data_IF_858553273241
#
_entry.id   IF_858553273241
#
_cell.length_a   1.000
_cell.length_b   1.000
_cell.length_c   1.000
_cell.angle_alpha   90.00
_cell.angle_beta   90.00
_cell.angle_gamma   90.00
#
_symmetry.space_group_name_H-M   'P 1'
#
loop_
_entity.id
_entity.type
_entity.pdbx_description
1 polymer ?
#
# COMPACT_ATOMS: atom_id res chain seq x y z
N UNK A 1 21.90 15.92 -89.54
CA UNK A 1 22.44 14.76 -89.41
C UNK A 1 22.29 13.87 -88.83
N UNK A 2 21.53 12.56 -88.26
CA UNK A 2 21.09 11.78 -87.62
C UNK A 2 20.10 11.58 -86.86
N UNK A 3 19.17 11.18 -87.30
CA UNK A 3 17.59 10.47 -86.41
C UNK A 3 18.34 9.27 -85.88
N UNK A 4 17.51 8.50 -84.98
CA UNK A 4 16.13 8.41 -84.88
C UNK A 4 15.28 8.03 -82.95
N UNK A 5 13.99 7.82 -83.06
CA UNK A 5 13.12 7.85 -81.74
C UNK A 5 13.02 6.51 -81.42
N UNK A 6 12.42 6.66 -80.67
CA UNK A 6 11.39 5.16 -80.25
C UNK A 6 11.96 4.92 -78.46
N UNK A 7 11.30 5.21 -77.39
CA UNK A 7 9.61 4.32 -77.04
C UNK A 7 8.93 5.19 -75.92
N UNK A 8 7.72 5.08 -75.94
CA UNK A 8 6.60 5.31 -75.04
C UNK A 8 6.40 3.79 -74.12
N UNK A 9 5.91 4.52 -72.81
CA UNK A 9 4.70 3.53 -72.28
C UNK A 9 5.39 3.55 -70.74
N UNK A 10 4.68 4.12 -69.75
CA UNK A 10 3.52 4.53 -69.13
C UNK A 10 3.01 4.63 -68.01
N UNK A 11 1.81 4.46 -67.60
CA UNK A 11 0.96 5.08 -66.03
C UNK A 11 1.41 6.03 -65.41
N UNK A 12 0.53 6.70 -66.09
CA UNK A 12 -0.74 7.73 -64.98
C UNK A 12 -1.28 6.15 -63.75
N UNK A 13 -0.73 6.31 -62.64
CA UNK A 13 -1.50 6.27 -61.78
C UNK A 13 -1.45 6.56 -60.25
N UNK A 14 -1.32 7.76 -59.78
CA UNK A 14 -0.86 7.73 -58.30
C UNK A 14 -1.45 9.60 -57.48
N UNK A 15 -2.37 10.30 -58.32
CA UNK A 15 -2.67 11.35 -57.98
C UNK A 15 -3.82 11.26 -57.36
N UNK A 16 -4.19 10.72 -56.36
CA UNK A 16 -5.32 10.95 -55.17
C UNK A 16 -4.91 10.10 -53.93
N UNK A 17 -4.63 11.03 -53.33
CA UNK A 17 -4.89 10.61 -51.79
C UNK A 17 -3.44 11.55 -51.29
N UNK A 18 -3.37 12.76 -50.93
CA UNK A 18 -2.75 13.75 -50.37
C UNK A 18 -3.84 13.86 -48.95
N UNK A 19 -4.39 13.61 -47.99
CA UNK A 19 -5.16 13.48 -46.78
C UNK A 19 -4.09 13.89 -45.86
N UNK A 20 -4.44 15.03 -45.35
CA UNK A 20 -4.07 16.02 -44.27
C UNK A 20 -4.01 14.88 -43.18
N UNK A 21 -2.08 14.65 -42.73
CA UNK A 21 -2.05 14.20 -41.44
C UNK A 21 -1.75 15.92 -40.91
N UNK A 22 -2.56 16.44 -40.26
CA UNK A 22 -2.07 17.61 -39.01
C UNK A 22 -1.85 17.21 -38.06
N UNK A 23 -1.23 16.80 -37.55
CA UNK A 23 -1.06 16.11 -36.08
C UNK A 23 -1.48 17.71 -35.42
N UNK A 24 -3.35 17.90 -35.22
CA UNK A 24 -3.32 18.92 -34.40
C UNK A 24 -2.51 19.06 -32.89
N UNK A 25 -2.25 19.73 -32.89
CA UNK A 25 -1.82 20.38 -31.20
C UNK A 25 -2.80 20.16 -30.08
N UNK A 26 -2.82 19.46 -29.13
CA UNK A 26 -4.01 19.68 -27.86
C UNK A 26 -4.15 20.86 -27.62
N UNK A 27 -5.43 21.28 -27.79
CA UNK A 27 -6.35 22.27 -27.54
C UNK A 27 -6.07 22.67 -26.65
N UNK A 28 -5.59 23.59 -25.77
CA UNK A 28 -5.81 24.56 -24.62
C UNK A 28 -6.13 23.94 -23.13
N UNK A 29 -7.74 24.07 -23.97
CA UNK A 29 -9.07 23.21 -22.90
C UNK A 29 -8.76 21.43 -22.89
N UNK A 30 -8.07 20.68 -23.38
CA UNK A 30 -8.11 19.54 -23.44
C UNK A 30 -6.51 19.50 -22.27
N UNK A 31 -5.80 20.09 -22.38
CA UNK A 31 -4.33 20.06 -21.16
C UNK A 31 -5.25 20.73 -19.94
N UNK A 32 -5.66 21.55 -19.31
CA UNK A 32 -6.49 21.87 -18.49
C UNK A 32 -7.57 20.83 -17.92
N UNK A 33 -8.13 20.39 -18.68
CA UNK A 33 -9.06 19.46 -18.45
C UNK A 33 -8.19 18.06 -17.84
N UNK A 34 -7.28 17.95 -18.30
CA UNK A 34 -6.42 16.79 -17.93
C UNK A 34 -5.50 16.85 -16.97
N UNK A 35 -4.99 18.08 -16.75
CA UNK A 35 -4.46 18.83 -15.01
C UNK A 35 -5.68 18.72 -14.15
N UNK A 36 -6.52 19.15 -14.28
CA UNK A 36 -7.38 19.13 -13.23
C UNK A 36 -7.92 17.99 -12.95
N UNK A 37 -8.39 16.61 -13.98
CA UNK A 37 -8.60 15.35 -13.62
C UNK A 37 -7.29 14.98 -12.62
N UNK A 38 -6.08 15.12 -12.55
CA UNK A 38 -4.69 14.51 -12.25
C UNK A 38 -4.67 15.31 -10.75
N UNK A 39 -5.36 16.70 -10.38
CA UNK A 39 -4.91 17.41 -9.30
C UNK A 39 -6.43 17.16 -8.83
N UNK A 40 -7.49 16.45 -8.94
CA UNK A 40 -8.17 15.89 -7.91
C UNK A 40 -7.61 14.39 -7.84
N UNK A 41 -7.38 13.56 -8.29
CA UNK A 41 -6.83 12.05 -8.36
C UNK A 41 -5.81 12.61 -7.17
N UNK A 42 -4.81 13.58 -7.40
CA UNK A 42 -4.02 13.97 -6.32
C UNK A 42 -5.07 14.13 -4.81
N UNK A 43 -5.80 15.17 -4.78
CA UNK A 43 -7.14 15.29 -3.51
C UNK A 43 -7.71 14.08 -3.38
N UNK A 44 -7.71 13.14 -3.80
CA UNK A 44 -8.42 11.85 -3.05
C UNK A 44 -7.37 11.33 -2.32
N UNK A 45 -5.96 11.19 -2.28
CA UNK A 45 -4.89 10.71 -1.75
C UNK A 45 -4.63 11.42 -0.01
N UNK A 46 -4.50 10.20 0.89
CA UNK A 46 -4.10 10.91 2.02
C UNK A 46 -3.13 12.01 2.47
N UNK A 47 -2.43 12.27 3.57
CA UNK A 47 -1.84 13.44 3.68
C UNK A 47 -1.69 14.75 2.88
N UNK A 48 -2.47 15.74 2.91
CA UNK A 48 -2.41 16.38 2.23
C UNK A 48 -1.89 16.83 0.71
N UNK A 49 -1.94 15.30 -0.03
CA UNK A 49 -0.99 15.25 -1.45
C UNK A 49 -1.02 15.98 -2.17
N UNK A 50 -2.52 16.53 -2.41
CA UNK A 50 -2.54 18.06 -3.53
C UNK A 50 -1.80 19.03 -2.91
N UNK A 51 -1.56 19.13 -1.42
CA UNK A 51 -0.94 20.85 -1.15
C UNK A 51 0.53 20.38 -1.33
N UNK A 52 0.55 19.53 -1.24
CA UNK A 52 2.71 19.15 -1.30
C UNK A 52 3.26 18.92 -2.26
N UNK A 53 2.20 17.86 -3.86
CA UNK A 53 2.66 17.60 -5.00
C UNK A 53 2.12 18.47 -6.00
N UNK A 54 0.22 19.20 -5.50
CA UNK A 54 -0.05 19.79 -6.86
C UNK A 54 0.86 20.79 -7.69
N UNK A 55 1.57 20.98 -6.94
CA UNK A 55 2.97 22.15 -8.04
C UNK A 55 3.93 21.32 -9.02
N UNK A 56 4.00 19.69 -8.95
CA UNK A 56 4.50 19.29 -9.73
C UNK A 56 3.51 18.70 -10.71
N UNK A 57 2.15 18.45 -10.59
CA UNK A 57 1.40 18.33 -11.64
C UNK A 57 1.27 19.32 -12.67
N UNK A 58 1.48 20.69 -12.25
CA UNK A 58 1.43 21.67 -13.03
C UNK A 58 2.85 22.09 -13.73
N UNK A 59 3.88 21.60 -13.23
CA UNK A 59 5.15 21.68 -13.87
C UNK A 59 5.46 20.79 -15.09
N UNK A 60 4.91 19.13 -14.59
CA UNK A 60 4.45 18.49 -15.74
C UNK A 60 4.48 18.09 -17.14
N UNK A 61 3.29 18.92 -16.72
CA UNK A 61 1.47 18.70 -17.95
C UNK A 61 2.56 20.53 -19.19
N UNK A 62 3.55 21.46 -18.14
CA UNK A 62 4.18 22.27 -18.71
C UNK A 62 5.14 21.97 -20.03
N UNK A 63 5.90 20.72 -19.23
CA UNK A 63 6.99 19.99 -20.04
C UNK A 63 6.37 19.09 -20.61
N UNK A 64 5.29 18.19 -20.60
CA UNK A 64 5.10 17.57 -21.79
C UNK A 64 4.15 18.50 -22.39
N UNK A 65 3.63 20.00 -22.33
CA UNK A 65 3.34 20.24 -23.76
C UNK A 65 4.47 20.97 -24.42
N UNK A 66 5.59 21.56 -23.69
CA UNK A 66 6.88 21.83 -24.54
C UNK A 66 7.74 20.71 -25.03
N UNK A 67 6.91 19.51 -24.83
CA UNK A 67 7.76 17.99 -25.75
C UNK A 67 8.86 18.40 -24.82
N UNK A 68 9.52 18.48 -24.38
CA UNK A 68 11.17 18.94 -23.45
C UNK A 68 11.23 17.52 -22.93
N UNK A 69 12.03 16.90 -22.74
CA UNK A 69 12.90 15.98 -22.06
C UNK A 69 12.93 14.55 -22.57
N UNK A 70 12.78 13.62 -20.96
CA UNK A 70 12.88 12.01 -21.88
C UNK A 70 11.08 11.46 -21.17
N UNK A 71 10.25 11.37 -21.89
CA UNK A 71 9.07 11.26 -21.56
C UNK A 71 8.59 10.28 -21.32
N UNK A 72 9.62 9.15 -21.36
CA UNK A 72 8.88 7.70 -20.66
C UNK A 72 9.43 7.73 -19.55
N UNK A 73 10.82 8.13 -19.12
CA UNK A 73 11.13 8.26 -17.50
C UNK A 73 10.27 9.20 -16.84
N UNK A 74 10.15 10.48 -17.21
CA UNK A 74 8.59 11.46 -16.58
C UNK A 74 7.34 11.02 -16.16
N UNK A 75 7.27 10.61 -17.74
CA UNK A 75 6.00 9.38 -17.59
C UNK A 75 6.07 8.27 -16.74
N UNK A 76 6.87 7.88 -16.64
CA UNK A 76 7.21 6.65 -14.95
C UNK A 76 6.86 7.06 -13.59
N UNK A 77 7.62 8.02 -13.63
CA UNK A 77 7.31 8.79 -12.41
C UNK A 77 6.02 9.67 -11.89
N UNK A 78 5.50 10.30 -13.06
CA UNK A 78 4.64 10.54 -13.01
C UNK A 78 3.21 10.08 -12.48
N UNK A 79 3.50 8.88 -13.05
CA UNK A 79 1.92 7.77 -12.88
C UNK A 79 2.47 7.36 -10.97
N UNK A 80 4.04 7.27 -10.73
CA UNK A 80 3.98 7.00 -9.50
C UNK A 80 3.45 7.90 -8.69
N UNK A 81 3.73 9.15 -8.85
CA UNK A 81 3.45 10.22 -7.96
C UNK A 81 1.58 10.24 -7.15
N UNK A 82 0.82 9.21 -8.14
CA UNK A 82 -0.65 9.15 -7.66
C UNK A 82 -1.27 8.03 -7.08
N UNK A 83 0.23 7.07 -5.94
CA UNK A 83 0.66 5.91 -5.68
C UNK A 83 0.14 6.22 -4.31
N UNK A 84 -0.66 5.63 -3.17
CA UNK A 84 -0.43 6.22 -1.78
C UNK A 84 1.07 5.56 -1.47
N UNK A 85 1.34 6.63 -0.47
CA UNK A 85 2.63 7.16 -0.33
C UNK A 85 3.41 5.71 0.51
N UNK A 86 2.35 4.89 1.25
CA UNK A 86 3.02 3.65 2.02
C UNK A 86 3.51 2.79 1.15
N UNK A 87 3.36 3.03 -0.13
CA UNK A 87 3.21 2.09 -0.92
C UNK A 87 4.58 2.44 -2.28
N UNK A 88 5.32 3.65 -1.85
CA UNK A 88 6.32 3.76 -2.51
C UNK A 88 7.87 3.50 -1.99
N UNK A 89 8.64 3.33 -2.99
CA UNK A 89 9.92 2.63 -2.74
C UNK A 89 10.84 3.52 -2.16
N UNK A 90 10.71 4.61 -2.08
CA UNK A 90 11.38 5.91 -1.74
C UNK A 90 10.91 7.00 -2.30
N UNK A 91 11.15 8.55 -1.33
CA UNK A 91 10.32 9.70 -1.86
C UNK A 91 10.49 10.12 -3.39
N UNK A 92 9.60 9.17 -4.33
CA UNK A 92 9.12 9.45 -6.02
C UNK A 92 9.20 11.49 -6.16
N UNK A 93 8.55 12.12 -4.65
CA UNK A 93 7.62 13.57 -5.11
C UNK A 93 9.72 14.52 -5.20
N UNK A 94 10.46 14.03 -4.44
CA UNK A 94 12.19 14.26 -4.41
C UNK A 94 12.38 14.05 -5.69
N UNK A 95 12.22 12.98 -6.20
CA UNK A 95 13.11 11.99 -7.04
C UNK A 95 12.37 13.01 -8.33
N UNK A 96 11.24 13.12 -8.61
CA UNK A 96 10.46 13.87 -9.83
C UNK A 96 10.67 15.28 -9.98
N UNK A 97 10.95 16.24 -8.59
CA UNK A 97 11.45 17.61 -8.74
C UNK A 97 13.07 17.42 -9.19
N UNK A 98 13.62 16.58 -8.99
CA UNK A 98 15.42 16.32 -9.60
C UNK A 98 15.01 16.13 -10.88
N UNK A 99 13.92 15.57 -11.72
CA UNK A 99 14.29 14.88 -12.59
C UNK A 99 13.78 16.29 -13.87
N UNK A 100 12.33 16.94 -13.54
CA UNK A 100 11.88 18.02 -13.94
C UNK A 100 13.37 19.27 -13.78
N UNK A 101 13.95 19.11 -12.81
CA UNK A 101 14.44 20.74 -12.87
C UNK A 101 16.05 20.36 -13.61
N UNK A 102 16.23 19.14 -13.50
CA UNK A 102 17.61 18.75 -14.53
C UNK A 102 17.20 18.71 -16.21
N UNK A 103 15.56 18.18 -16.20
CA UNK A 103 15.18 18.91 -18.02
C UNK A 103 14.87 19.70 -17.96
N UNK A 104 14.49 20.97 -17.20
CA UNK A 104 14.23 22.24 -17.27
C UNK A 104 15.47 22.79 -17.32
N UNK A 105 16.40 22.70 -16.89
CA UNK A 105 18.09 23.06 -16.98
C UNK A 105 19.02 22.73 -18.41
N UNK A 106 18.39 21.88 -19.12
CA UNK A 106 19.31 20.71 -20.21
C UNK A 106 20.12 19.96 -19.47
N UNK A 107 20.74 19.62 -18.36
CA UNK A 107 21.62 18.98 -17.36
C UNK A 107 21.53 17.95 -17.98
N UNK A 108 22.28 17.19 -18.54
CA UNK A 108 22.69 15.58 -18.34
C UNK A 108 22.22 15.09 -17.03
N UNK A 109 21.58 13.92 -17.17
CA UNK A 109 21.03 13.21 -15.84
C UNK A 109 22.46 12.12 -15.46
N UNK A 110 22.48 12.39 -14.19
CA UNK A 110 23.38 10.94 -13.87
C UNK A 110 23.72 9.35 -14.08
N UNK A 111 24.02 8.94 -13.81
CA UNK A 111 23.89 7.50 -14.50
C UNK A 111 23.15 6.65 -13.13
N UNK A 112 23.30 7.26 -12.02
CA UNK A 112 23.06 6.41 -10.91
C UNK A 112 21.37 7.12 -10.73
N UNK A 113 20.78 7.85 -10.82
CA UNK A 113 19.82 8.73 -11.08
C UNK A 113 18.86 7.74 -12.15
N UNK A 114 19.38 7.61 -13.35
CA UNK A 114 18.82 6.80 -14.09
C UNK A 114 18.74 5.42 -13.77
N UNK A 115 20.10 5.01 -13.21
CA UNK A 115 20.17 3.51 -12.72
C UNK A 115 18.98 3.33 -11.46
N UNK A 116 18.53 4.46 -10.60
CA UNK A 116 17.69 4.45 -9.57
C UNK A 116 15.88 4.63 -9.90
N UNK A 117 15.92 5.26 -11.15
CA UNK A 117 14.63 5.28 -11.66
C UNK A 117 14.48 4.03 -12.39
N UNK A 118 15.26 3.18 -12.84
CA UNK A 118 15.08 1.70 -13.55
C UNK A 118 15.05 0.85 -12.61
N UNK A 119 15.34 0.65 -11.30
CA UNK A 119 14.97 0.22 -10.52
C UNK A 119 13.92 0.09 -9.53
N UNK A 120 13.18 0.78 -10.16
CA UNK A 120 11.64 1.15 -9.21
C UNK A 120 10.94 0.05 -9.62
N UNK A 121 9.96 -0.44 -8.76
CA UNK A 121 9.54 -1.74 -9.18
C UNK A 121 7.66 -1.52 -10.26
N UNK A 122 7.37 -2.62 -10.67
CA UNK A 122 6.51 -2.00 -11.35
C UNK A 122 4.61 -1.25 -10.61
N UNK A 123 4.29 -0.28 -11.17
CA UNK A 123 3.29 0.17 -10.51
C UNK A 123 2.01 -1.04 -9.66
N UNK A 124 1.82 -0.47 -8.29
CA UNK A 124 0.85 -1.27 -7.76
C UNK A 124 -0.49 -1.58 -8.29
N UNK A 125 -1.46 -2.59 -8.20
CA UNK A 125 -1.85 -2.99 -9.26
C UNK A 125 -3.47 -1.76 -7.89
N UNK A 126 -4.21 -1.38 -8.86
CA UNK A 126 -5.42 -0.84 -8.20
C UNK A 126 -6.44 -1.10 -7.47
N UNK A 127 -6.20 -2.20 -6.79
CA UNK A 127 -6.98 -3.05 -5.79
C UNK A 127 -6.04 -2.99 -4.44
N UNK A 128 -4.67 -2.82 -4.89
CA UNK A 128 -3.65 -2.78 -3.97
C UNK A 128 -3.72 -0.99 -3.42
N UNK A 129 -3.81 -0.42 -4.47
CA UNK A 129 -3.86 1.36 -4.66
C UNK A 129 -5.08 1.70 -3.25
N UNK A 130 -6.19 1.17 -3.53
CA UNK A 130 -7.28 1.31 -2.90
C UNK A 130 -7.60 1.17 -1.60
N UNK A 131 -7.06 0.30 -1.36
CA UNK A 131 -6.91 -0.73 0.07
C UNK A 131 -5.70 0.39 1.52
N UNK A 132 -4.79 0.74 0.36
CA UNK A 132 -3.76 1.18 1.05
C UNK A 132 -4.37 2.90 0.75
N UNK A 133 -5.15 3.29 0.26
CA UNK A 133 -5.42 4.39 0.36
C UNK A 133 -6.74 4.72 1.79
N UNK A 134 -7.54 3.76 1.43
CA UNK A 134 -8.44 3.79 3.03
C UNK A 134 -7.56 3.65 4.05
N UNK A 135 -6.53 2.76 4.29
CA UNK A 135 -5.99 2.63 5.43
C UNK A 135 -5.08 3.87 5.93
N UNK A 136 -4.51 4.70 4.56
CA UNK A 136 -3.75 6.07 4.90
C UNK A 136 -4.91 6.97 5.42
N UNK A 137 -5.73 6.84 4.81
CA UNK A 137 -7.65 8.11 5.51
C UNK A 137 -7.37 7.86 6.84
N UNK A 138 -7.42 6.62 7.15
CA UNK A 138 -8.05 6.16 8.73
C UNK A 138 -6.68 6.42 9.56
N UNK A 139 -5.47 6.12 9.05
CA UNK A 139 -4.63 7.02 9.72
C UNK A 139 -4.13 8.37 9.67
N UNK A 140 -4.20 8.66 8.94
CA UNK A 140 -4.56 10.65 9.02
C UNK A 140 -5.04 11.25 10.16
N UNK A 141 -6.25 10.12 10.26
CA UNK A 141 -7.37 10.55 11.25
C UNK A 141 -6.65 10.06 12.42
N UNK A 142 -6.28 9.56 12.89
CA UNK A 142 -5.39 8.74 14.14
C UNK A 142 -6.11 7.66 14.45
N UNK A 143 -7.00 7.35 13.37
CA UNK A 143 -7.99 5.85 13.76
C UNK A 143 -7.01 4.42 13.19
N UNK A 144 -5.94 4.19 13.74
CA UNK A 144 -5.34 3.02 13.54
C UNK A 144 -6.04 1.71 14.55
N UNK A 145 -7.40 2.34 14.61
CA UNK A 145 -8.46 1.11 15.64
C UNK A 145 -8.98 -0.11 14.95
N UNK A 146 -9.01 0.01 13.58
CA UNK A 146 -9.71 -0.80 12.55
C UNK A 146 -8.83 -2.39 12.75
N UNK A 147 -7.50 -2.19 13.14
CA UNK A 147 -6.66 -3.48 13.26
C UNK A 147 -6.64 -3.98 15.05
N UNK A 148 -6.73 -3.29 15.78
CA UNK A 148 -6.82 -3.59 17.07
C UNK A 148 -8.32 -3.62 17.68
N UNK A 149 -8.19 -5.11 18.37
CA UNK A 149 -9.78 -5.04 19.24
C UNK A 149 -9.69 -4.67 20.70
N UNK A 150 -8.59 -4.34 21.23
CA UNK A 150 -8.91 -4.01 22.65
C UNK A 150 -7.98 -2.78 22.92
N UNK A 151 -9.21 -2.17 22.59
CA UNK A 151 -9.17 -0.49 22.81
C UNK A 151 -9.07 -0.04 23.92
N UNK A 152 -9.79 -0.68 24.70
CA UNK A 152 -9.92 -0.26 26.43
C UNK A 152 -8.51 -0.64 26.94
N UNK A 153 -7.92 -0.93 26.53
CA UNK A 153 -6.05 -1.55 26.68
C UNK A 153 -5.49 0.06 27.15
N UNK A 154 -5.52 0.54 25.80
CA UNK A 154 -5.10 1.54 25.13
C UNK A 154 -6.13 2.77 26.08
N UNK A 155 -7.02 2.71 26.18
CA UNK A 155 -7.98 4.05 26.84
C UNK A 155 -7.12 4.29 28.16
N UNK A 156 -7.48 3.32 28.90
CA UNK A 156 -7.04 3.00 30.46
C UNK A 156 -5.42 3.70 30.61
N UNK A 157 -4.66 2.97 30.03
CA UNK A 157 -3.40 3.37 30.40
C UNK A 157 -2.67 4.95 29.85
N UNK A 158 -3.53 5.75 28.44
CA UNK A 158 -3.64 6.66 28.28
C UNK A 158 -4.26 7.45 29.79
N UNK A 159 -5.30 7.36 30.60
CA UNK A 159 -6.15 7.86 31.41
C UNK A 159 -5.35 7.43 32.46
N UNK A 160 -4.58 6.92 33.19
CA UNK A 160 -3.48 6.66 33.93
C UNK A 160 -2.54 7.47 33.82
N UNK A 161 -2.01 7.56 32.63
CA UNK A 161 -0.71 8.14 32.58
C UNK A 161 -1.06 9.69 32.41
N UNK A 162 -2.11 10.06 32.15
CA UNK A 162 -2.95 11.56 31.92
C UNK A 162 -3.18 12.24 33.83
N UNK A 163 -2.55 10.93 34.41
CA UNK A 163 -3.07 11.59 35.75
C UNK A 163 -1.78 11.51 36.66
N UNK A 164 -0.84 10.38 36.39
CA UNK A 164 0.92 10.42 36.72
C UNK A 164 1.54 11.50 36.96
N UNK A 165 1.22 12.15 38.62
CA UNK A 165 2.06 13.29 38.70
C UNK A 165 3.49 13.43 38.30
N UNK A 166 4.19 12.00 38.05
CA UNK A 166 5.36 11.97 37.70
C UNK A 166 5.78 12.48 36.38
N UNK A 167 4.97 11.89 35.77
CA UNK A 167 4.87 11.94 33.99
C UNK A 167 4.49 13.47 33.72
N UNK A 168 3.55 14.56 34.45
CA UNK A 168 3.21 15.95 34.78
C UNK A 168 4.55 16.62 35.18
N UNK A 169 4.88 16.39 36.44
CA UNK A 169 6.64 17.17 36.36
C UNK A 169 7.50 17.07 35.28
N UNK A 170 8.02 15.67 34.57
CA UNK A 170 9.02 15.51 33.74
C UNK A 170 8.37 16.59 32.37
N UNK A 171 6.99 16.44 32.12
CA UNK A 171 6.39 17.32 30.87
C UNK A 171 6.84 18.60 31.50
N UNK A 172 6.71 19.02 32.63
CA UNK A 172 6.99 20.96 33.00
C UNK A 172 8.26 21.15 33.47
N UNK A 173 9.33 20.49 33.21
CA UNK A 173 10.66 20.33 33.57
C UNK A 173 11.01 20.81 32.19
N UNK A 174 10.56 19.92 31.14
CA UNK A 174 10.53 20.38 29.54
C UNK A 174 10.47 21.55 29.30
N UNK A 175 9.12 21.84 29.84
CA UNK A 175 8.36 23.46 29.27
C UNK A 175 9.23 24.35 29.94
N UNK A 176 10.08 24.14 31.32
CA UNK A 176 10.72 25.44 32.13
C UNK A 176 12.10 25.32 31.55
N UNK A 177 12.50 24.66 30.63
CA UNK A 177 13.54 24.41 30.22
C UNK A 177 13.80 24.39 28.55
N UNK A 178 12.78 24.63 27.83
CA UNK A 178 12.71 24.69 26.57
C UNK A 178 11.41 25.50 25.81
N UNK A 179 11.78 26.44 24.76
CA UNK A 179 10.45 26.99 24.44
C UNK A 179 9.72 25.97 23.38
N UNK A 180 9.03 24.97 23.84
CA UNK A 180 8.08 23.73 22.91
C UNK A 180 7.55 24.39 22.18
N UNK A 181 6.79 25.38 21.67
CA UNK A 181 5.94 25.91 20.54
C UNK A 181 7.08 26.03 19.13
N UNK A 182 7.56 26.29 19.35
CA UNK A 182 8.85 26.53 18.18
C UNK A 182 9.10 25.01 17.89
N UNK A 183 9.03 23.43 18.65
CA UNK A 183 9.16 22.76 17.81
C UNK A 183 7.43 22.26 17.69
N UNK A 184 6.71 22.39 17.75
CA UNK A 184 5.06 22.05 17.33
C UNK A 184 5.21 22.23 15.75
N UNK A 185 4.19 20.72 15.31
CA UNK A 185 3.76 21.23 13.66
C UNK A 185 2.72 21.73 13.78
N UNK A 186 2.16 21.63 12.50
CA UNK A 186 1.06 22.51 11.97
C UNK A 186 -0.16 22.04 12.62
N UNK A 187 0.00 21.01 13.22
CA UNK A 187 -1.23 20.03 14.22
C UNK A 187 -1.24 20.37 15.29
N UNK A 188 -0.19 21.28 15.87
CA UNK A 188 0.18 21.17 17.51
C UNK A 188 0.95 20.13 18.37
N UNK A 189 1.57 19.32 17.68
CA UNK A 189 2.02 18.00 18.03
C UNK A 189 3.35 17.90 17.80
N UNK A 190 4.01 17.28 19.18
CA UNK A 190 5.33 17.14 19.12
C UNK A 190 5.73 15.54 18.62
N UNK A 191 6.42 15.30 18.02
CA UNK A 191 6.64 14.29 17.70
C UNK A 191 7.76 13.45 18.06
N UNK A 192 8.31 12.52 18.67
CA UNK A 192 9.36 11.86 18.70
C UNK A 192 9.94 10.75 17.11
N UNK A 193 11.39 10.88 17.24
CA UNK A 193 12.36 10.58 16.54
C UNK A 193 12.16 9.04 16.48
N UNK A 194 11.99 8.30 15.44
CA UNK A 194 12.11 6.71 15.25
C UNK A 194 12.92 5.87 14.78
N UNK A 195 14.10 7.11 14.36
CA UNK A 195 15.37 6.25 14.17
C UNK A 195 15.97 5.67 14.39
N UNK A 196 16.17 5.31 16.06
CA UNK A 196 17.29 4.03 16.97
C UNK A 196 16.21 2.67 17.15
N UNK A 197 15.18 2.52 16.23
CA UNK A 197 14.30 1.74 16.10
C UNK A 197 14.40 0.04 15.18
N UNK A 198 15.00 0.58 14.15
CA UNK A 198 15.48 -0.18 12.92
C UNK A 198 16.33 0.40 12.05
N UNK A 199 17.44 1.56 12.20
CA UNK A 199 18.09 1.87 11.23
C UNK A 199 19.14 2.87 11.82
N UNK A 200 20.08 1.81 12.87
CA UNK A 200 21.63 2.08 13.27
C UNK A 200 22.35 2.10 12.51
N UNK A 201 23.04 3.39 11.86
CA UNK A 201 24.21 3.13 11.11
C UNK A 201 25.10 3.65 11.83
N UNK A 202 26.40 3.15 11.47
CA UNK A 202 27.46 3.11 11.60
C UNK A 202 28.10 4.95 11.94
N UNK A 203 27.11 5.80 11.16
CA UNK A 203 27.18 7.31 11.61
C UNK A 203 26.59 7.71 12.75
N UNK A 204 26.01 6.69 13.24
CA UNK A 204 24.50 7.24 14.52
C UNK A 204 25.56 8.00 15.60
N UNK A 205 25.86 9.41 15.40
CA UNK A 205 26.44 10.19 16.51
C UNK A 205 25.36 10.58 17.02
N UNK A 206 26.06 10.40 18.32
CA UNK A 206 25.10 11.85 19.84
C UNK A 206 25.10 12.81 19.63
N UNK A 207 23.78 14.18 18.86
CA UNK A 207 24.51 15.23 18.28
C UNK A 207 23.73 16.14 19.48
N UNK A 208 24.22 16.95 20.34
CA UNK A 208 23.90 17.75 21.37
C UNK A 208 24.82 19.05 20.97
N UNK A 209 24.83 20.03 19.60
CA UNK A 209 25.40 20.95 19.29
C UNK A 209 24.48 22.08 19.84
N UNK A 210 23.28 22.35 19.05
CA UNK A 210 22.48 22.88 19.42
C UNK A 210 21.08 22.80 19.89
N UNK A 211 20.54 23.84 20.42
CA UNK A 211 19.47 23.91 21.61
C UNK A 211 18.26 23.09 20.98
N UNK A 212 18.23 22.85 19.38
CA UNK A 212 16.74 22.12 18.93
C UNK A 212 17.75 20.73 19.18
N UNK A 213 19.05 19.98 18.60
CA UNK A 213 19.83 19.03 19.37
C UNK A 213 19.20 18.37 20.70
N UNK A 214 19.40 19.25 21.74
CA UNK A 214 19.10 19.32 23.37
C UNK A 214 17.81 18.58 23.51
N UNK A 215 17.07 19.59 22.87
CA UNK A 215 15.47 19.48 23.03
C UNK A 215 15.19 17.87 22.58
N UNK A 216 15.80 17.74 21.14
CA UNK A 216 14.76 16.45 20.54
C UNK A 216 15.68 15.22 21.24
N UNK A 217 17.19 15.60 21.52
CA UNK A 217 17.19 14.38 22.51
C UNK A 217 16.70 14.11 24.09
N UNK A 218 16.24 15.19 24.69
CA UNK A 218 15.39 15.54 26.29
C UNK A 218 14.26 14.56 25.79
N UNK A 219 13.52 15.01 24.93
CA UNK A 219 11.79 14.71 24.37
C UNK A 219 11.81 13.16 23.90
N UNK A 220 12.61 12.60 22.89
CA UNK A 220 12.88 11.60 22.39
C UNK A 220 12.98 10.32 23.32
N UNK A 221 13.92 10.70 24.95
CA UNK A 221 13.74 9.99 25.94
C UNK A 221 12.42 10.05 26.56
N UNK A 222 12.41 11.43 27.01
CA UNK A 222 10.58 11.39 27.47
C UNK A 222 9.99 10.63 27.26
N UNK A 223 9.56 10.84 25.73
CA UNK A 223 8.72 9.66 25.18
C UNK A 223 8.71 8.24 25.48
N UNK A 224 10.26 8.01 25.33
CA UNK A 224 10.32 6.44 25.38
C UNK A 224 10.61 5.87 26.84
N UNK A 225 10.17 7.03 28.12
CA UNK A 225 10.31 6.88 29.53
C UNK A 225 9.09 6.46 29.84
N UNK A 226 8.10 7.20 28.97
CA UNK A 226 6.77 6.97 29.00
C UNK A 226 5.56 5.96 27.87
N UNK A 227 6.41 5.39 27.11
CA UNK A 227 5.97 5.11 25.67
C UNK A 227 5.23 5.53 24.80
N UNK A 228 5.36 7.05 24.62
CA UNK A 228 4.83 7.90 23.96
C UNK A 228 4.97 7.92 22.20
N UNK A 229 4.39 8.42 21.59
CA UNK A 229 4.33 8.62 19.65
C UNK A 229 5.00 10.14 20.06
N UNK A 230 4.71 10.68 20.99
CA UNK A 230 4.72 12.56 20.90
C UNK A 230 3.93 13.02 22.06
N UNK A 231 3.54 14.51 22.05
CA UNK A 231 2.69 15.31 22.90
C UNK A 231 1.69 16.01 22.02
N UNK A 232 0.40 16.19 21.52
CA UNK A 232 -0.08 17.06 21.04
C UNK A 232 -0.91 18.34 22.40
N UNK A 233 0.30 19.71 22.65
CA UNK A 233 -0.12 20.65 23.62
C UNK A 233 0.43 19.51 24.93
N UNK A 234 -0.60 19.46 25.68
CA UNK A 234 -0.32 18.93 27.30
C UNK A 234 -1.26 17.34 27.21
N UNK A 235 -1.20 17.30 25.85
CA UNK A 235 -2.15 15.52 26.11
C UNK A 235 -0.89 14.86 25.64
N UNK A 236 -0.24 13.53 26.25
CA UNK A 236 0.44 12.21 25.83
C UNK A 236 -0.19 11.71 24.82
N UNK A 237 0.39 11.39 23.79
CA UNK A 237 -0.17 10.43 22.15
C UNK A 237 0.62 9.43 22.84
N UNK A 238 -0.18 8.48 23.19
CA UNK A 238 0.57 7.14 23.81
C UNK A 238 0.74 6.23 22.72
N UNK A 239 1.74 5.44 22.88
CA UNK A 239 2.60 4.42 21.37
C UNK A 239 1.01 3.33 21.47
N UNK A 240 0.03 3.38 20.10
CA UNK A 240 -0.34 2.39 19.73
C UNK A 240 -0.03 0.96 19.60
N UNK A 241 -0.70 -0.20 19.62
CA UNK A 241 -0.67 -1.45 18.90
C UNK A 241 -1.21 -0.70 17.70
N UNK A 242 0.32 -1.20 16.42
CA UNK A 242 -0.63 -1.00 14.68
C UNK A 242 0.39 -1.80 14.22
N UNK A 243 -0.67 -1.89 13.31
CA UNK A 243 0.09 -2.68 12.21
C UNK A 243 0.09 -1.82 10.58
N UNK A 244 1.57 -1.88 9.84
CA UNK A 244 1.60 -0.29 9.40
C UNK A 244 2.12 -1.15 8.11
N UNK A 245 1.13 -1.25 6.51
CA UNK A 245 1.52 -1.81 5.23
C UNK A 245 2.47 -0.77 5.18
N UNK A 246 4.04 -2.18 4.83
CA UNK A 246 5.74 -1.40 4.52
C UNK A 246 5.84 -1.77 2.91
N UNK A 247 6.82 -1.61 1.99
CA UNK A 247 6.79 -2.03 0.39
C UNK A 247 7.14 -3.29 0.88
N UNK A 248 8.38 -4.39 1.77
CA UNK A 248 8.25 -5.31 2.22
C UNK A 248 7.35 -6.20 2.47
N UNK A 249 6.59 -5.73 3.39
CA UNK A 249 5.31 -6.35 3.97
C UNK A 249 4.40 -5.86 4.92
N UNK A 250 3.98 -6.45 6.14
CA UNK A 250 3.19 -5.92 7.12
C UNK A 250 3.85 -5.75 8.40
N UNK A 251 4.08 -4.79 9.16
CA UNK A 251 4.91 -4.59 10.40
C UNK A 251 3.73 -4.55 11.21
N UNK A 252 3.74 -5.35 12.33
CA UNK A 252 2.96 -5.19 13.91
C UNK A 252 3.78 -4.66 14.49
N UNK A 253 3.10 -3.25 15.52
CA UNK A 253 4.51 -2.89 16.30
C UNK A 253 3.50 -3.15 17.86
N UNK A 254 4.19 -3.78 18.80
CA UNK A 254 3.21 -3.93 19.61
C UNK A 254 4.43 -2.63 20.93
N UNK A 255 3.57 -2.14 21.58
CA UNK A 255 4.07 -1.33 23.04
C UNK A 255 4.67 -1.97 24.21
N UNK A 256 5.55 -1.56 24.60
CA UNK A 256 6.17 -1.74 25.58
C UNK A 256 5.40 -2.15 27.21
N UNK A 257 4.09 -1.35 27.27
CA UNK A 257 3.47 -1.22 27.84
C UNK A 257 2.25 -2.05 28.00
N UNK A 258 2.36 -3.06 26.30
CA UNK A 258 1.01 -3.69 26.38
C UNK A 258 1.38 -5.32 26.47
N UNK A 259 0.60 -5.80 26.80
CA UNK A 259 0.77 -7.57 27.28
C UNK A 259 -0.20 -8.01 26.12
N UNK A 260 0.48 -8.20 25.47
CA UNK A 260 -0.11 -8.73 24.20
C UNK A 260 -0.19 -10.18 24.02
N UNK A 261 -1.48 -10.35 23.72
CA UNK A 261 -2.05 -11.91 23.07
C UNK A 261 -2.79 -11.17 21.59
N UNK A 262 -1.64 -12.35 20.60
CA UNK A 262 -1.89 -11.88 19.78
C UNK A 262 -3.85 -12.56 18.88
N UNK A 263 -4.31 -13.81 19.68
CA UNK A 263 -5.73 -13.90 19.22
C UNK A 263 -7.07 -12.57 19.39
N UNK A 264 -6.76 -12.11 20.93
CA UNK A 264 -7.29 -10.96 21.44
C UNK A 264 -7.46 -9.37 21.29
N UNK A 265 -5.94 -9.04 21.10
CA UNK A 265 -5.50 -7.89 20.83
C UNK A 265 -5.52 -7.48 19.48
N UNK A 266 -5.48 -8.39 18.27
CA UNK A 266 -5.39 -8.02 17.09
C UNK A 266 -6.51 -8.45 15.88
N UNK A 267 -6.80 -7.48 15.16
CA UNK A 267 -7.97 -8.38 13.99
C UNK A 267 -7.30 -8.98 13.09
N UNK A 268 -6.68 -10.30 12.89
CA UNK A 268 -6.15 -10.53 12.20
C UNK A 268 -6.52 -10.77 10.80
N UNK A 269 -8.50 -10.92 10.65
CA UNK A 269 -8.83 -10.74 9.09
C UNK A 269 -8.96 -9.70 8.72
N UNK A 270 -8.88 -8.33 9.40
CA UNK A 270 -8.09 -7.24 8.81
C UNK A 270 -7.11 -7.04 8.14
N UNK A 271 -5.89 -7.24 9.10
CA UNK A 271 -4.40 -7.30 8.93
C UNK A 271 -4.16 -8.47 7.52
N UNK A 272 -4.90 -9.60 7.43
CA UNK A 272 -4.65 -10.83 6.28
C UNK A 272 -5.17 -10.10 5.29
N UNK A 273 -6.95 -9.12 5.11
CA UNK A 273 -7.09 -8.99 3.80
C UNK A 273 -6.23 -7.32 3.45
N UNK A 274 -5.77 -6.50 4.28
CA UNK A 274 -4.69 -5.35 4.24
C UNK A 274 -3.44 -6.52 3.07
N UNK A 275 -2.94 -7.38 4.24
CA UNK A 275 -1.35 -7.87 3.29
C UNK A 275 -1.93 -8.35 2.14
N UNK A 276 -3.12 -8.93 1.89
CA UNK A 276 -3.49 -10.17 0.39
C UNK A 276 -3.55 -8.91 -0.43
N UNK A 277 -3.71 -7.53 -0.41
CA UNK A 277 -4.15 -6.77 -1.73
C UNK A 277 -3.28 -6.36 -2.42
N UNK A 278 -1.97 -7.14 -1.92
CA UNK A 278 -0.43 -6.94 -2.88
C UNK A 278 -0.48 -7.78 -3.64
N UNK A 279 -1.65 -9.02 -3.47
CA UNK A 279 -1.45 -10.26 -4.59
C UNK A 279 -0.62 -11.11 -3.86
N UNK A 280 -0.39 -11.39 -2.86
CA UNK A 280 0.61 -12.31 -1.92
C UNK A 280 -0.63 -13.87 -1.82
N UNK A 281 -0.15 -14.71 -2.87
CA UNK A 281 -0.89 -16.29 -2.31
C UNK A 281 -0.42 -16.72 -1.23
N UNK A 282 -1.35 -18.11 -0.63
CA UNK A 282 -0.97 -18.15 0.28
C UNK A 282 0.49 -18.91 -0.07
N UNK A 283 1.77 -19.00 0.61
CA UNK A 283 2.89 -19.71 0.44
C UNK A 283 2.98 -21.16 1.37
N UNK A 284 3.56 -21.59 0.78
CA UNK A 284 4.10 -23.28 1.54
C UNK A 284 3.67 -24.76 0.53
N UNK A 285 4.21 -25.53 0.65
CA UNK A 285 4.55 -27.23 0.21
C UNK A 285 3.56 -27.77 1.19
N UNK A 286 3.76 -27.41 2.22
CA UNK A 286 2.52 -28.32 2.67
C UNK A 286 1.18 -27.85 2.78
N UNK A 287 1.10 -26.31 2.47
CA UNK A 287 -0.64 -26.38 2.12
C UNK A 287 -0.71 -26.32 0.83
N UNK A 288 -0.09 -26.70 -0.22
CA UNK A 288 -0.36 -27.15 -1.77
C UNK A 288 -0.56 -28.73 -1.77
N UNK A 289 0.34 -29.42 -0.81
CA UNK A 289 -0.33 -30.77 -0.61
C UNK A 289 -1.33 -30.83 -0.18
N UNK A 290 -1.58 -30.19 0.72
CA UNK A 290 -3.23 -30.66 1.88
C UNK A 290 -4.26 -30.13 0.96
N UNK A 291 -4.22 -28.37 0.34
CA UNK A 291 -5.18 -28.69 -0.80
C UNK A 291 -5.27 -29.22 -1.74
N UNK A 292 -4.65 -30.04 -2.65
CA UNK A 292 -4.41 -30.91 -3.28
C UNK A 292 -5.56 -32.67 -2.93
N UNK A 293 -4.90 -33.02 -1.60
CA UNK A 293 -5.37 -33.46 -0.55
C UNK A 293 -6.52 -33.10 -0.31
N UNK A 294 -6.85 -32.58 0.06
CA UNK A 294 -8.76 -31.94 0.31
C UNK A 294 -9.27 -32.23 -1.02
N UNK A 295 -8.84 -31.89 -1.66
CA UNK A 295 -9.22 -31.69 -3.56
C UNK A 295 -9.83 -33.32 -3.83
N UNK A 296 -8.93 -34.02 -3.31
CA UNK A 296 -8.94 -35.22 -4.10
C UNK A 296 -10.34 -35.97 -3.04
N UNK A 297 -9.67 -35.75 -1.62
CA UNK A 297 -11.08 -36.84 -0.66
C UNK A 297 -12.46 -35.62 -0.89
N UNK A 298 -12.58 -34.29 -1.77
CA UNK A 298 -13.64 -33.82 -1.74
C UNK A 298 -14.32 -34.53 -3.02
N UNK A 299 -13.68 -35.04 -4.16
CA UNK A 299 -13.80 -35.51 -5.68
C UNK A 299 -13.72 -37.25 -4.71
N UNK A 300 -13.59 -37.36 -4.20
CA UNK A 300 -13.80 -38.74 -3.98
C UNK A 300 -15.34 -38.93 -3.02
N UNK A 301 -15.28 -38.52 -2.04
CA UNK A 301 -16.38 -37.68 -0.95
C UNK A 301 -17.50 -37.50 -2.22
N UNK A 302 -17.82 -36.91 -2.47
CA UNK A 302 -18.76 -36.68 -3.95
C UNK A 302 -19.00 -38.20 -4.46
N UNK A 303 -18.05 -38.84 -5.35
CA UNK A 303 -18.44 -40.04 -5.83
C UNK A 303 -19.23 -41.32 -5.44
N UNK A 304 -18.51 -41.08 -4.09
CA UNK A 304 -19.09 -41.61 -3.06
C UNK A 304 -20.59 -41.77 -2.87
N UNK A 305 -20.64 -40.21 -2.73
CA UNK A 305 -21.83 -39.70 -2.36
C UNK A 305 -22.75 -40.23 -3.65
N UNK A 306 -22.64 -40.15 -4.71
CA UNK A 306 -23.34 -40.78 -5.96
C UNK A 306 -23.81 -42.33 -5.98
N UNK A 307 -22.43 -42.64 -5.43
CA UNK A 307 -23.39 -44.28 -5.26
C UNK A 307 -23.99 -44.64 -4.14
N UNK A 308 -23.84 -44.00 -3.24
CA UNK A 308 -24.68 -43.91 -2.35
C UNK A 308 -26.16 -43.56 -2.48
N UNK A 309 -26.11 -42.91 -3.19
CA UNK A 309 -27.42 -42.41 -4.00
C UNK A 309 -27.98 -43.17 -4.81
N UNK A 310 -26.98 -44.14 -5.97
CA UNK A 310 -27.52 -44.92 -6.52
C UNK A 310 -28.31 -46.26 -6.24
N UNK A 311 -27.51 -46.85 -5.03
CA UNK A 311 -27.98 -47.61 -3.64
C UNK A 311 -29.14 -47.43 -2.95
N UNK A 312 -29.97 -46.32 -3.06
CA UNK A 312 -31.25 -45.85 -2.66
C UNK A 312 -30.63 -45.39 -1.07
N UNK A 313 -29.13 -45.10 -0.51
CA UNK A 313 -29.36 -44.64 0.84
C UNK A 313 -29.48 -43.40 0.66
N UNK A 314 -30.34 -42.90 2.36
CA UNK A 314 -30.83 -41.73 2.10
C UNK A 314 -30.78 -41.42 3.51
N UNK A 315 -30.97 -40.02 4.36
CA UNK A 315 -30.65 -38.97 5.26
C UNK A 315 -28.96 -39.76 5.81
N UNK A 316 -28.97 -40.21 7.22
CA UNK A 316 -27.96 -40.57 8.46
C UNK A 316 -27.65 -41.55 7.47
N UNK A 317 -27.79 -42.94 7.02
CA UNK A 317 -27.59 -43.94 6.75
C UNK A 317 -26.59 -44.15 5.11
N UNK A 318 -27.13 -42.70 4.73
CA UNK A 318 -26.35 -42.20 3.32
C UNK A 318 -25.01 -41.14 4.00
N UNK A 319 -24.71 -40.36 5.00
CA UNK A 319 -23.36 -39.86 5.46
C UNK A 319 -23.18 -40.69 6.16
N UNK A 320 -23.12 -41.84 6.70
CA UNK A 320 -22.63 -42.85 8.02
C UNK A 320 -22.00 -44.22 6.52
N UNK A 321 -22.25 -44.19 5.49
CA UNK A 321 -22.10 -44.99 4.83
C UNK A 321 -20.48 -43.96 4.18
N UNK A 322 -21.07 -42.49 2.95
CA UNK A 322 -19.84 -42.36 2.61
C UNK A 322 -18.66 -41.96 3.91
N UNK A 323 -19.07 -42.20 4.74
CA UNK A 323 -17.98 -41.71 6.08
C UNK A 323 -17.22 -43.13 6.19
N UNK A 324 -17.51 -43.73 6.11
CA UNK A 324 -17.08 -45.51 6.39
C UNK A 324 -16.33 -45.21 5.44
N UNK A 325 -16.88 -45.24 4.26
CA UNK A 325 -16.04 -45.43 3.13
C UNK A 325 -14.84 -44.38 2.50
N UNK A 326 -15.12 -43.28 3.41
CA UNK A 326 -13.53 -42.54 3.24
C UNK A 326 -12.53 -43.13 4.25
N UNK A 327 -12.69 -44.13 5.20
CA UNK A 327 -11.95 -44.15 6.57
C UNK A 327 -12.55 -43.04 7.64
N UNK A 328 -13.18 -42.24 7.62
CA UNK A 328 -13.75 -41.41 8.55
C UNK A 328 -14.54 -42.30 9.87
N UNK A 329 -13.91 -41.63 11.24
CA UNK A 329 -15.34 -42.00 12.29
C UNK A 329 -16.48 -42.18 11.88
N UNK A 330 -17.87 -42.60 11.79
CA UNK A 330 -18.87 -42.57 11.91
C UNK A 330 -19.42 -41.40 12.85
N UNK A 331 -19.04 -41.38 14.13
CA UNK A 331 -19.26 -40.51 14.86
C UNK A 331 -18.92 -38.84 14.62
N UNK A 332 -17.82 -38.75 13.72
CA UNK A 332 -17.55 -37.60 13.35
C UNK A 332 -18.33 -36.78 12.71
N UNK A 333 -18.70 -35.33 13.05
CA UNK A 333 -19.15 -34.51 13.18
C UNK A 333 -19.79 -34.34 11.21
N UNK A 334 -21.00 -34.57 11.53
CA UNK A 334 -21.39 -34.87 9.99
C UNK A 334 -21.33 -33.12 9.05
N UNK A 335 -21.55 -32.25 9.53
CA UNK A 335 -20.73 -30.93 9.07
C UNK A 335 -19.61 -30.61 8.56
N UNK A 336 -18.71 -31.93 8.71
CA UNK A 336 -17.53 -31.70 7.85
C UNK A 336 -17.60 -32.45 6.86
N UNK A 337 -18.33 -33.48 6.96
CA UNK A 337 -18.63 -33.70 5.45
C UNK A 337 -19.38 -33.60 4.39
N UNK A 338 -20.71 -32.52 4.61
CA UNK A 338 -21.52 -31.37 4.25
C UNK A 338 -20.61 -30.12 3.91
N UNK A 339 -19.35 -29.89 4.36
CA UNK A 339 -18.32 -28.92 3.83
C UNK A 339 -17.68 -29.44 3.19
N UNK A 340 -16.53 -30.87 3.58
CA UNK A 340 -16.11 -30.81 2.04
C UNK A 340 -16.82 -31.45 0.91
N UNK A 341 -18.07 -31.59 0.58
CA UNK A 341 -18.83 -31.97 -0.39
C UNK A 341 -19.30 -30.51 -1.10
N UNK A 342 -19.50 -29.47 -0.06
CA UNK A 342 -20.03 -28.05 -0.48
C UNK A 342 -18.82 -27.29 -1.15
N UNK A 343 -17.22 -27.82 -0.90
CA UNK A 343 -15.94 -27.02 -1.12
C UNK A 343 -15.54 -27.36 -2.62
N UNK A 344 -16.36 -28.35 -3.05
CA UNK A 344 -15.93 -28.33 -4.94
C UNK A 344 -16.99 -27.67 -5.44
N UNK A 345 -17.77 -27.85 -5.56
CA UNK A 345 -19.11 -26.54 -6.09
C UNK A 345 -19.03 -25.04 -6.33
N UNK A 346 -18.15 -24.86 -5.22
CA UNK A 346 -17.81 -23.89 -5.10
C UNK A 346 -16.18 -23.23 -6.05
N UNK A 347 -15.45 -24.37 -6.47
CA UNK A 347 -14.35 -24.62 -7.14
C UNK A 347 -15.05 -24.58 -8.58
N UNK A 348 -15.93 -25.15 -9.07
CA UNK A 348 -16.55 -24.91 -10.15
C UNK A 348 -17.33 -23.27 -10.71
N UNK A 349 -17.97 -23.00 -10.01
CA UNK A 349 -18.35 -21.51 -9.68
C UNK A 349 -17.68 -20.55 -10.18
N UNK A 350 -16.33 -20.63 -9.90
CA UNK A 350 -14.99 -19.57 -9.97
C UNK A 350 -14.23 -19.65 -11.34
N UNK A 351 -14.56 -20.74 -12.23
CA UNK A 351 -13.86 -21.01 -13.18
C UNK A 351 -14.68 -21.02 -14.27
N UNK A 352 -16.15 -20.46 -13.84
CA UNK A 352 -16.79 -20.16 -15.39
C UNK A 352 -17.49 -18.43 -14.83
N UNK A 353 -16.33 -17.91 -14.28
CA UNK A 353 -16.33 -16.59 -14.16
C UNK A 353 -15.29 -15.60 -15.07
N UNK A 354 -14.18 -16.53 -15.57
CA UNK A 354 -12.86 -16.19 -16.15
C UNK A 354 -13.11 -16.74 -17.90
N UNK A 355 -14.17 -16.99 -18.48
CA UNK A 355 -14.70 -17.28 -19.81
C UNK A 355 -15.82 -16.21 -20.18
N UNK A 356 -15.72 -15.10 -20.18
CA UNK A 356 -16.44 -13.84 -21.09
C UNK A 356 -15.62 -12.68 -20.78
#
# INVERSE_FOLDING_TARGET
MAAPRRDARDRSTARRQAQDHDAKAPSSASVDSEMDADLHRLGKLAYHRLEWSGDLVKRFETLKAAQKGQPELLGKLYRWLFIPITLWPIDIDGLLRQLIKALRSRTRLRKELLLLIDLLPPIPNEKACSATMEHEHAVQHGNYESLSKAQHKFDATEAKLARDPAFKASWQAIKSSFDVDKFRDRKQIIRRRLVAERSIREDWQFRWRSPDDRFRAVFDVFCQRWNLYGMERDKPLLLKLTANLTPHGTMIFVPAYWSFDAKRDINWKAITKLHKTRGVSKQGAKLSANRAARKREASRAKRLWAQAAQRGLKGEKRTAWVMRELNWDTRTDERTLRRLLKSESSSLSHLDTLVL
#
